data_IF_874036257516
#
_entry.id   IF_874036257516
#
_cell.length_a   1.000
_cell.length_b   1.000
_cell.length_c   1.000
_cell.angle_alpha   90.00
_cell.angle_beta   90.00
_cell.angle_gamma   90.00
#
_symmetry.space_group_name_H-M   'P 1'
#
loop_
_entity.id
_entity.type
_entity.pdbx_description
1 polymer ?
#
# COMPACT_ATOMS: atom_id res chain seq x y z
N UNK A 1 -35.21 -14.88 30.92
CA UNK A 1 -34.30 -14.32 31.17
C UNK A 1 -33.81 -15.23 29.80
N UNK A 2 -33.55 -14.21 28.54
CA UNK A 2 -33.36 -14.20 27.22
C UNK A 2 -31.57 -14.08 26.80
N UNK A 3 -30.48 -15.25 26.61
CA UNK A 3 -29.15 -14.65 26.50
C UNK A 3 -29.30 -14.59 25.09
N UNK A 4 -29.31 -13.31 24.33
CA UNK A 4 -28.81 -13.34 22.85
C UNK A 4 -27.15 -13.04 22.77
N UNK A 5 -26.73 -14.35 21.91
CA UNK A 5 -25.54 -14.05 21.40
C UNK A 5 -25.00 -13.15 20.23
N UNK A 6 -23.99 -12.62 20.52
CA UNK A 6 -23.47 -11.89 19.13
C UNK A 6 -21.99 -12.40 18.81
N UNK A 7 -21.52 -13.72 18.49
CA UNK A 7 -20.57 -13.53 17.23
C UNK A 7 -20.29 -13.19 16.69
N UNK A 8 -19.16 -11.57 16.59
CA UNK A 8 -18.90 -11.06 15.81
C UNK A 8 -18.22 -11.60 14.91
N UNK A 9 -19.21 -11.78 13.65
CA UNK A 9 -18.16 -12.24 12.42
C UNK A 9 -17.62 -11.57 11.82
N UNK A 10 -16.23 -11.26 12.07
CA UNK A 10 -14.98 -10.77 11.53
C UNK A 10 -15.09 -10.70 9.82
N UNK A 11 -15.81 -10.19 9.15
CA UNK A 11 -15.87 -10.11 7.65
C UNK A 11 -13.96 -10.29 7.31
N UNK A 12 -13.66 -11.39 6.78
CA UNK A 12 -11.96 -10.99 6.30
C UNK A 12 -12.73 -9.99 4.86
N UNK A 13 -12.21 -9.23 4.91
CA UNK A 13 -12.21 -8.10 3.81
C UNK A 13 -11.29 -8.95 2.83
N UNK A 14 -11.48 -9.70 2.21
CA UNK A 14 -10.23 -10.07 1.01
C UNK A 14 -10.97 -9.04 -0.05
N UNK A 15 -11.26 -7.94 -0.03
CA UNK A 15 -10.81 -7.50 -2.01
C UNK A 15 -9.72 -7.60 -2.09
N UNK A 16 -10.00 -8.33 -2.60
CA UNK A 16 -8.85 -8.98 -3.80
C UNK A 16 -8.35 -7.63 -5.02
N UNK A 17 -7.23 -6.88 -4.03
CA UNK A 17 -6.54 -6.23 -4.94
C UNK A 17 -6.14 -6.90 -6.04
N UNK A 18 -6.78 -7.46 -7.24
CA UNK A 18 -6.35 -7.52 -8.44
C UNK A 18 -4.54 -6.92 -8.28
N UNK A 19 -3.62 -7.59 -8.33
CA UNK A 19 -2.02 -6.28 -8.29
C UNK A 19 -2.22 -5.59 -9.58
N UNK A 20 -2.49 -4.16 -9.97
CA UNK A 20 -2.25 -3.54 -11.01
C UNK A 20 -1.25 -3.59 -11.29
N UNK A 21 -0.84 -4.09 -11.91
CA UNK A 21 -0.05 -4.73 -12.68
C UNK A 21 1.07 -3.42 -13.51
N UNK A 22 1.93 -2.77 -12.85
CA UNK A 22 2.60 -2.20 -13.61
C UNK A 22 2.74 -2.51 -14.88
N UNK A 23 2.36 -0.98 -15.90
CA UNK A 23 2.66 -1.21 -17.65
C UNK A 23 4.30 -1.14 -17.78
N UNK A 24 5.26 -1.58 -16.67
CA UNK A 24 6.38 -2.41 -17.36
C UNK A 24 6.36 -3.91 -17.08
N UNK A 25 5.73 -4.02 -15.54
CA UNK A 25 5.30 -5.77 -16.31
C UNK A 25 4.69 -6.09 -17.18
N UNK A 26 3.75 -5.23 -18.04
CA UNK A 26 2.82 -6.16 -18.74
C UNK A 26 3.61 -5.84 -20.00
N UNK A 27 4.43 -4.46 -20.51
CA UNK A 27 5.25 -4.58 -21.69
C UNK A 27 5.91 -5.32 -21.41
N UNK A 28 7.51 -6.23 -20.69
CA UNK A 28 8.02 -7.61 -20.27
C UNK A 28 7.12 -8.59 -20.44
N UNK A 29 6.12 -8.80 -20.22
CA UNK A 29 4.99 -9.98 -20.33
C UNK A 29 5.18 -10.08 -22.50
N UNK A 30 4.67 -9.11 -23.15
CA UNK A 30 4.59 -8.92 -24.10
C UNK A 30 5.39 -8.71 -24.89
N UNK A 31 6.83 -8.50 -24.32
CA UNK A 31 8.25 -9.13 -24.99
C UNK A 31 8.42 -10.02 -25.10
N UNK A 32 8.53 -10.93 -23.75
CA UNK A 32 8.54 -12.57 -24.29
C UNK A 32 7.63 -13.15 -24.81
N UNK A 33 6.40 -12.87 -25.12
CA UNK A 33 5.33 -13.71 -25.89
C UNK A 33 5.57 -13.38 -27.02
N UNK A 34 6.42 -11.89 -28.27
CA UNK A 34 6.80 -11.87 -29.08
C UNK A 34 8.22 -12.86 -29.16
N UNK A 35 9.31 -12.66 -28.47
CA UNK A 35 10.17 -13.84 -28.40
C UNK A 35 10.18 -15.26 -28.20
N UNK A 36 9.03 -15.54 -28.09
CA UNK A 36 8.43 -17.11 -28.18
C UNK A 36 7.88 -16.75 -29.30
N UNK A 37 7.31 -16.47 -29.57
CA UNK A 37 6.80 -16.53 -30.88
C UNK A 37 7.70 -16.58 -32.14
N UNK A 38 8.95 -15.75 -32.03
CA UNK A 38 10.11 -15.62 -33.08
C UNK A 38 10.81 -16.97 -32.77
N UNK A 39 11.13 -17.18 -31.64
CA UNK A 39 11.88 -18.68 -31.90
C UNK A 39 11.34 -19.79 -31.94
N UNK A 40 9.72 -20.11 -31.89
CA UNK A 40 8.84 -20.74 -33.07
C UNK A 40 8.92 -20.94 -34.63
N UNK A 41 8.71 -19.63 -34.82
CA UNK A 41 9.37 -19.03 -36.57
C UNK A 41 10.69 -19.60 -36.60
N UNK A 42 11.51 -19.38 -36.20
CA UNK A 42 13.01 -19.77 -36.23
C UNK A 42 13.22 -21.21 -36.44
N UNK A 43 12.55 -21.85 -35.15
CA UNK A 43 12.19 -23.04 -35.13
C UNK A 43 12.35 -23.75 -36.35
N UNK A 44 10.80 -23.52 -36.95
CA UNK A 44 10.87 -24.15 -38.12
C UNK A 44 11.41 -23.76 -39.55
N UNK A 45 12.12 -22.70 -39.34
CA UNK A 45 12.97 -22.63 -40.66
C UNK A 45 13.81 -23.46 -40.17
N UNK A 46 14.85 -23.69 -39.32
CA UNK A 46 15.82 -24.90 -39.15
C UNK A 46 15.32 -26.38 -39.59
N UNK A 47 14.06 -26.16 -39.21
CA UNK A 47 13.24 -27.91 -39.77
C UNK A 47 13.46 -27.48 -41.01
N UNK A 48 12.78 -26.66 -41.32
CA UNK A 48 12.76 -26.52 -43.17
C UNK A 48 14.30 -26.84 -44.12
N UNK A 49 15.13 -26.48 -43.36
CA UNK A 49 16.23 -26.34 -43.80
C UNK A 49 17.19 -27.35 -43.45
N UNK A 50 16.97 -28.41 -42.24
CA UNK A 50 17.70 -29.56 -42.54
C UNK A 50 17.06 -30.48 -43.62
N UNK A 51 16.02 -30.30 -43.90
CA UNK A 51 15.30 -31.18 -44.63
C UNK A 51 15.78 -30.85 -45.97
N UNK A 52 16.15 -29.42 -46.26
CA UNK A 52 16.61 -29.23 -47.61
C UNK A 52 17.78 -29.63 -47.42
N UNK A 53 18.85 -29.43 -46.67
CA UNK A 53 20.09 -30.47 -46.63
C UNK A 53 19.94 -31.95 -46.58
N UNK A 54 18.95 -32.46 -46.21
CA UNK A 54 18.79 -33.95 -46.44
C UNK A 54 18.88 -34.23 -47.63
N UNK A 55 18.12 -33.62 -48.71
CA UNK A 55 17.76 -33.72 -50.27
C UNK A 55 18.59 -33.42 -50.91
N UNK A 56 19.03 -32.58 -50.68
CA UNK A 56 20.54 -31.78 -51.55
C UNK A 56 21.54 -32.48 -51.14
N UNK A 57 21.81 -33.10 -49.98
CA UNK A 57 22.71 -34.22 -50.40
C UNK A 57 22.45 -35.52 -50.63
N UNK A 58 21.30 -35.94 -50.77
CA UNK A 58 20.92 -37.32 -51.03
C UNK A 58 21.21 -37.02 -52.76
N UNK A 59 20.85 -36.46 -53.19
CA UNK A 59 20.75 -35.63 -54.45
C UNK A 59 22.26 -35.54 -55.03
N UNK A 60 23.26 -35.36 -54.18
CA UNK A 60 24.44 -34.52 -55.00
C UNK A 60 25.21 -36.18 -54.58
N UNK A 61 24.70 -37.62 -53.49
CA UNK A 61 25.63 -38.46 -53.65
C UNK A 61 24.69 -39.66 -55.20
N UNK A 62 23.43 -39.12 -55.41
CA UNK A 62 22.95 -39.59 -56.61
C UNK A 62 23.98 -39.33 -57.96
N UNK A 63 23.51 -37.70 -58.30
CA UNK A 63 23.88 -37.85 -59.16
C UNK A 63 25.78 -37.22 -59.46
N UNK A 64 26.23 -37.30 -58.53
CA UNK A 64 28.04 -37.02 -57.73
C UNK A 64 28.34 -35.52 -59.20
N UNK A 65 27.59 -35.28 -59.38
CA UNK A 65 27.76 -33.47 -60.39
C UNK A 65 28.47 -32.21 -59.36
N UNK A 66 29.17 -31.80 -59.79
CA UNK A 66 29.61 -30.98 -58.96
C UNK A 66 29.17 -29.74 -59.10
N UNK A 67 28.04 -29.50 -59.50
CA UNK A 67 26.74 -28.70 -59.57
C UNK A 67 26.06 -28.84 -58.16
N UNK A 68 25.95 -30.08 -58.31
CA UNK A 68 24.78 -30.85 -57.18
C UNK A 68 25.65 -30.52 -55.71
N UNK A 69 26.88 -30.72 -55.81
CA UNK A 69 27.30 -30.94 -54.45
C UNK A 69 27.57 -29.63 -54.00
N UNK A 70 27.97 -28.78 -54.83
CA UNK A 70 27.76 -27.17 -54.45
C UNK A 70 26.41 -26.45 -53.82
N UNK A 71 25.32 -27.40 -54.44
CA UNK A 71 23.57 -27.02 -54.04
C UNK A 71 23.87 -27.45 -51.98
N UNK A 72 23.91 -28.74 -52.26
CA UNK A 72 24.36 -29.59 -50.67
C UNK A 72 25.12 -28.64 -50.07
N UNK A 73 26.30 -27.75 -50.17
CA UNK A 73 26.92 -27.00 -49.18
C UNK A 73 26.82 -25.49 -48.88
N UNK A 74 25.84 -24.71 -49.78
CA UNK A 74 25.20 -23.97 -49.70
C UNK A 74 23.96 -24.07 -48.82
N UNK A 75 23.67 -25.17 -49.12
CA UNK A 75 22.34 -26.02 -48.47
C UNK A 75 22.73 -25.65 -46.64
N UNK A 76 24.01 -26.53 -46.40
CA UNK A 76 24.31 -26.42 -45.57
C UNK A 76 25.05 -25.30 -44.46
N UNK A 77 25.37 -24.14 -44.91
CA UNK A 77 25.44 -23.06 -44.73
C UNK A 77 24.55 -22.64 -44.49
N UNK A 78 23.07 -22.58 -45.06
CA UNK A 78 21.82 -21.91 -44.87
C UNK A 78 21.20 -22.42 -43.37
N UNK A 79 21.39 -23.94 -43.38
CA UNK A 79 21.04 -24.43 -41.55
C UNK A 79 21.89 -23.71 -40.67
N UNK A 80 23.36 -23.32 -41.13
CA UNK A 80 24.08 -23.24 -40.06
C UNK A 80 23.96 -21.84 -39.70
N UNK A 81 23.45 -20.49 -40.48
CA UNK A 81 22.23 -19.55 -40.38
C UNK A 81 21.53 -19.77 -39.95
N UNK A 82 20.74 -20.03 -40.03
CA UNK A 82 19.36 -20.52 -39.34
C UNK A 82 19.45 -21.08 -37.72
N UNK A 83 20.44 -22.24 -37.24
CA UNK A 83 21.16 -22.38 -36.17
C UNK A 83 21.60 -21.33 -35.25
N UNK A 84 22.25 -20.59 -36.00
CA UNK A 84 22.95 -19.50 -35.10
C UNK A 84 21.61 -18.26 -34.82
N UNK A 85 20.52 -18.04 -36.02
CA UNK A 85 19.19 -17.04 -35.58
C UNK A 85 18.64 -17.86 -34.29
N UNK A 86 18.69 -19.13 -34.35
CA UNK A 86 17.60 -19.86 -33.10
C UNK A 86 18.40 -19.39 -31.86
N UNK A 87 20.19 -19.72 -31.72
CA UNK A 87 20.41 -18.97 -30.80
C UNK A 87 20.02 -17.97 -30.03
N UNK A 88 20.16 -16.65 -30.99
CA UNK A 88 20.48 -15.50 -31.10
C UNK A 88 18.74 -15.40 -30.26
N UNK A 89 17.75 -16.06 -30.91
CA UNK A 89 16.38 -16.01 -30.76
C UNK A 89 16.27 -16.44 -29.29
N UNK A 90 16.43 -17.64 -28.51
CA UNK A 90 16.63 -18.24 -27.60
C UNK A 90 17.58 -17.45 -26.56
N UNK A 91 18.47 -16.58 -26.70
CA UNK A 91 18.95 -15.62 -26.19
C UNK A 91 18.56 -14.67 -25.53
N UNK A 92 17.58 -13.87 -26.34
CA UNK A 92 16.41 -12.97 -26.32
C UNK A 92 15.28 -13.19 -25.71
N UNK A 93 14.63 -14.51 -25.57
CA UNK A 93 14.11 -15.03 -24.88
C UNK A 93 14.52 -14.92 -23.32
N UNK A 94 15.35 -15.34 -23.19
CA UNK A 94 16.17 -15.64 -21.42
C UNK A 94 16.25 -14.15 -20.98
N UNK A 95 17.13 -13.10 -22.13
CA UNK A 95 17.07 -11.74 -21.77
C UNK A 95 15.45 -11.34 -21.10
N UNK A 96 14.45 -11.34 -22.16
CA UNK A 96 13.02 -11.01 -21.78
C UNK A 96 12.78 -11.80 -20.75
N UNK A 97 13.36 -12.39 -20.27
CA UNK A 97 12.47 -13.43 -18.41
C UNK A 97 13.36 -12.92 -18.07
N UNK A 98 14.34 -12.46 -17.46
CA UNK A 98 15.53 -11.91 -16.90
C UNK A 98 14.94 -10.50 -16.81
N UNK A 99 14.65 -9.47 -17.74
CA UNK A 99 13.80 -8.48 -17.55
C UNK A 99 12.52 -8.22 -16.79
N UNK A 100 11.69 -9.40 -17.27
CA UNK A 100 10.30 -9.28 -16.39
C UNK A 100 10.76 -9.78 -14.84
N UNK A 101 11.73 -10.62 -14.44
CA UNK A 101 11.43 -10.77 -13.15
C UNK A 101 12.45 -9.50 -12.45
N UNK A 102 13.29 -8.79 -13.01
CA UNK A 102 13.55 -7.34 -12.29
C UNK A 102 12.18 -6.36 -12.46
N UNK A 103 11.38 -6.40 -13.43
CA UNK A 103 10.01 -5.25 -13.45
C UNK A 103 9.42 -5.92 -12.05
N UNK A 104 9.02 -6.99 -11.84
CA UNK A 104 8.22 -7.76 -11.37
C UNK A 104 8.60 -7.46 -9.63
N UNK A 105 10.72 -7.60 -9.46
CA UNK A 105 10.85 -6.90 -8.48
C UNK A 105 10.79 -5.21 -7.82
N UNK A 106 10.92 -4.42 -8.67
CA UNK A 106 10.97 -3.54 -8.62
C UNK A 106 9.24 -2.55 -8.24
N UNK A 107 8.35 -3.35 -8.89
CA UNK A 107 7.27 -2.94 -8.79
C UNK A 107 6.78 -3.34 -7.39
N UNK A 108 6.73 -4.83 -6.74
CA UNK A 108 6.91 -4.90 -5.10
C UNK A 108 7.89 -3.87 -4.28
N UNK A 109 9.34 -3.35 -4.99
CA UNK A 109 9.57 -2.40 -4.20
C UNK A 109 9.30 -1.35 -3.65
N UNK A 110 8.23 -0.83 -5.37
CA UNK A 110 7.12 0.26 -5.09
C UNK A 110 6.19 0.39 -4.43
N UNK A 111 5.76 -0.94 -4.57
CA UNK A 111 4.49 -0.94 -3.41
C UNK A 111 4.69 -0.59 -1.89
N UNK A 112 5.83 -1.13 -1.57
CA UNK A 112 6.24 -1.40 -0.21
C UNK A 112 6.93 0.23 0.24
N UNK A 113 7.23 0.61 -0.61
CA UNK A 113 7.72 2.29 -0.05
C UNK A 113 6.29 3.29 0.12
N UNK A 114 5.30 2.81 -0.81
CA UNK A 114 4.54 3.69 -0.71
C UNK A 114 3.22 2.84 0.29
N UNK A 115 3.19 1.96 0.90
CA UNK A 115 2.70 1.50 2.17
C UNK A 115 3.48 1.88 3.08
N UNK A 116 4.56 2.85 3.46
CA UNK A 116 5.56 3.05 4.39
C UNK A 116 5.23 4.07 4.43
N UNK A 117 5.03 5.21 3.23
CA UNK A 117 4.63 6.75 3.37
C UNK A 117 3.10 6.75 4.25
N UNK A 118 2.35 5.99 3.13
CA UNK A 118 0.93 5.77 3.70
C UNK A 118 1.03 5.85 5.25
N UNK A 119 1.88 4.41 6.11
CA UNK A 119 1.78 4.44 7.43
C UNK A 119 2.62 5.86 7.79
N UNK A 120 2.93 6.71 7.15
CA UNK A 120 4.14 7.53 8.43
C UNK A 120 3.28 8.75 8.11
N UNK A 121 2.17 8.70 6.79
CA UNK A 121 1.35 10.14 6.76
C UNK A 121 0.05 9.55 8.07
N UNK A 122 -0.53 8.36 8.06
CA UNK A 122 -1.41 8.04 8.57
C UNK A 122 -0.63 8.45 10.62
N UNK A 123 0.47 7.95 10.80
CA UNK A 123 1.14 8.03 11.74
C UNK A 123 1.14 9.68 12.59
N UNK A 124 1.55 10.83 11.60
CA UNK A 124 1.37 12.05 11.94
C UNK A 124 0.09 12.57 11.58
N UNK A 125 -1.04 12.14 10.79
CA UNK A 125 -2.17 12.48 11.37
C UNK A 125 -2.81 11.81 12.73
N UNK A 126 -2.61 11.03 13.05
CA UNK A 126 -2.68 10.36 14.23
C UNK A 126 -2.41 11.21 15.77
N UNK A 127 -0.91 11.40 15.68
CA UNK A 127 -0.30 12.21 16.09
C UNK A 127 -0.99 13.57 16.67
N UNK A 128 -1.04 13.87 15.02
CA UNK A 128 -1.94 15.48 15.29
C UNK A 128 -3.28 15.18 16.27
N UNK A 129 -4.01 14.45 15.93
CA UNK A 129 -5.11 14.32 16.21
C UNK A 129 -5.16 14.10 18.02
N UNK A 130 -3.98 13.32 18.63
CA UNK A 130 -3.70 12.84 19.80
C UNK A 130 -3.40 14.32 20.61
N UNK A 131 -2.73 14.99 19.89
CA UNK A 131 -2.25 16.43 20.34
C UNK A 131 -3.52 17.13 20.55
N UNK A 132 -4.38 17.38 19.28
CA UNK A 132 -5.88 18.32 19.26
C UNK A 132 -6.15 17.59 20.50
N UNK A 133 -6.83 16.93 20.83
CA UNK A 133 -6.89 15.55 21.59
C UNK A 133 -6.79 15.72 23.22
N UNK A 134 -5.62 15.96 22.94
CA UNK A 134 -5.16 16.42 24.98
C UNK A 134 -4.75 18.14 24.71
N UNK A 135 -4.92 18.57 24.18
CA UNK A 135 -5.03 20.37 24.16
C UNK A 135 -6.61 19.97 24.32
N UNK A 136 -7.60 19.92 23.65
CA UNK A 136 -8.99 20.01 24.05
C UNK A 136 -9.32 19.28 25.49
N UNK A 137 -8.76 18.11 25.92
CA UNK A 137 -8.85 18.32 27.46
C UNK A 137 -8.78 18.77 28.46
N UNK A 138 -7.22 19.46 28.42
CA UNK A 138 -6.83 20.11 29.02
C UNK A 138 -7.21 21.26 29.51
N UNK A 139 -7.96 22.40 28.21
CA UNK A 139 -8.53 23.10 28.02
C UNK A 139 -10.35 22.84 28.66
N UNK A 140 -10.82 21.82 28.48
CA UNK A 140 -12.56 21.52 28.87
C UNK A 140 -11.66 21.58 30.79
N UNK A 141 -10.52 20.53 31.24
CA UNK A 141 -10.10 20.58 32.42
C UNK A 141 -10.43 22.18 33.25
N UNK A 142 -9.42 23.26 32.00
CA UNK A 142 -9.19 24.24 33.37
C UNK A 142 -10.42 24.96 32.86
N UNK A 143 -11.72 25.29 31.61
CA UNK A 143 -12.92 25.61 32.15
C UNK A 143 -13.72 25.49 33.30
N UNK A 144 -13.37 24.08 33.41
CA UNK A 144 -14.31 23.38 34.64
C UNK A 144 -13.82 23.86 35.81
N UNK A 145 -12.48 24.51 36.16
CA UNK A 145 -11.74 24.43 37.55
C UNK A 145 -12.27 26.30 37.67
N UNK A 146 -12.41 26.68 36.26
CA UNK A 146 -13.02 28.09 36.51
C UNK A 146 -13.81 28.63 36.89
N UNK A 147 -15.22 27.80 36.08
CA UNK A 147 -16.47 27.47 36.73
C UNK A 147 -16.84 26.61 38.32
N UNK A 148 -15.99 25.86 38.65
CA UNK A 148 -16.15 25.34 40.01
C UNK A 148 -15.81 26.04 40.87
N UNK A 149 -14.02 27.21 41.07
CA UNK A 149 -13.99 28.19 41.40
C UNK A 149 -14.72 29.37 42.07
N UNK A 150 -15.60 29.79 40.60
CA UNK A 150 -16.58 30.95 41.19
C UNK A 150 -17.84 30.51 41.26
N UNK A 151 -18.34 29.29 41.28
CA UNK A 151 -19.23 28.90 42.83
C UNK A 151 -18.99 28.58 43.82
N UNK A 152 -17.56 28.45 43.73
CA UNK A 152 -17.01 28.11 45.15
C UNK A 152 -17.42 29.79 46.23
N UNK A 153 -16.57 30.37 45.37
CA UNK A 153 -16.36 31.82 45.49
C UNK A 153 -17.99 32.34 46.07
N UNK A 154 -18.61 32.43 44.72
CA UNK A 154 -20.00 32.85 45.32
C UNK A 154 -20.39 32.14 46.19
N UNK A 155 -20.48 30.85 46.85
CA UNK A 155 -20.80 30.38 48.03
C UNK A 155 -20.51 30.90 49.23
N UNK A 156 -18.99 31.08 49.17
CA UNK A 156 -18.68 31.91 50.48
C UNK A 156 -19.02 33.19 50.45
N UNK A 157 -19.18 34.10 49.73
CA UNK A 157 -19.20 35.28 49.99
C UNK A 157 -21.04 35.37 50.48
N UNK A 158 -21.62 34.18 50.06
CA UNK A 158 -23.22 34.14 50.21
C UNK A 158 -23.20 33.92 52.33
N UNK A 159 -22.60 32.97 52.10
CA UNK A 159 -22.30 32.42 53.66
C UNK A 159 -21.59 33.49 54.79
N UNK A 160 -20.43 34.61 54.23
CA UNK A 160 -20.08 35.49 54.57
C UNK A 160 -21.39 36.54 54.81
N UNK A 161 -21.99 37.13 53.77
CA UNK A 161 -22.80 37.75 53.98
C UNK A 161 -23.74 37.10 54.61
N UNK A 162 -24.63 36.45 54.94
CA UNK A 162 -25.61 35.85 55.73
C UNK A 162 -24.72 35.55 57.43
N UNK A 163 -23.34 35.45 57.69
CA UNK A 163 -23.14 35.50 59.04
C UNK A 163 -22.69 36.96 59.52
N UNK A 164 -22.71 37.74 58.50
CA UNK A 164 -22.26 39.31 58.81
C UNK A 164 -23.71 39.77 58.84
N UNK A 165 -24.72 39.03 58.71
CA UNK A 165 -26.07 39.14 58.83
C UNK A 165 -26.48 39.15 60.07
N UNK A 166 -26.26 37.43 60.98
CA UNK A 166 -26.60 36.94 61.85
C UNK A 166 -25.47 38.13 62.91
N UNK A 167 -24.19 38.34 62.77
CA UNK A 167 -23.58 39.01 63.65
C UNK A 167 -24.09 40.88 63.69
N UNK A 168 -25.01 41.18 63.37
CA UNK A 168 -25.69 42.62 63.79
C UNK A 168 -26.32 42.55 64.97
N UNK A 169 -25.94 43.46 66.04
CA UNK A 169 -26.40 43.43 67.12
C UNK A 169 -27.57 44.05 66.92
N UNK A 170 -28.76 43.02 67.15
CA UNK A 170 -30.13 43.75 67.97
C UNK A 170 -30.05 44.74 68.32
N UNK A 171 -30.61 46.41 67.92
CA UNK A 171 -30.78 47.02 68.52
C UNK A 171 -31.58 47.21 69.41
N UNK A 172 -31.61 46.93 70.88
CA UNK A 172 -32.45 47.19 72.10
C UNK A 172 -33.38 48.23 71.76
N UNK A 173 -34.72 48.31 71.63
CA UNK A 173 -35.34 49.29 71.29
C UNK A 173 -36.27 49.13 72.67
N UNK A 174 -36.04 50.17 73.80
CA UNK A 174 -37.33 50.71 74.70
C UNK A 174 -38.10 50.05 75.28
N UNK A 175 -37.42 49.77 76.77
CA UNK A 175 -38.83 50.12 78.16
C UNK A 175 -37.94 51.37 78.87
N UNK A 176 -38.74 52.45 79.09
CA UNK A 176 -38.80 53.16 80.57
C UNK A 176 -40.11 52.19 81.37
N UNK A 177 -39.53 52.66 82.32
CA UNK A 177 -40.25 52.26 83.79
C UNK A 177 -39.54 52.79 84.80
N UNK A 178 -40.09 53.68 85.09
CA UNK A 178 -39.82 54.54 86.54
C UNK A 178 -40.21 53.69 88.09
N UNK A 179 -39.12 54.10 88.26
CA UNK A 179 -38.88 53.49 89.98
C UNK A 179 -38.56 54.83 90.81
N UNK A 180 -39.56 55.34 91.93
CA UNK A 180 -39.58 56.31 92.69
C UNK A 180 -39.36 55.52 94.13
N UNK A 181 -38.95 56.14 94.94
CA UNK A 181 -38.53 55.86 96.66
C UNK A 181 -37.41 55.42 96.69
N UNK A 182 -36.29 56.10 97.62
CA UNK A 182 -36.43 57.00 98.71
C UNK A 182 -35.49 58.38 99.16
#
# INVERSE_FOLDING_TARGET
MAKRTTKKKTVKNTRKQTPIVSGSVTRAEKSITVAEKNLERVAQRVDKAKERVAQATAKAKETKRATTIAAAERARETLAKAKEDKREAAAALRQAKIDLKAAVKAERDRIKLEEREKRLVEKKAAAKARAMAAFEKKWEREWERKQRARKTTKRTQRRGKTRAQESKPETLKDVNTEITAS
#
